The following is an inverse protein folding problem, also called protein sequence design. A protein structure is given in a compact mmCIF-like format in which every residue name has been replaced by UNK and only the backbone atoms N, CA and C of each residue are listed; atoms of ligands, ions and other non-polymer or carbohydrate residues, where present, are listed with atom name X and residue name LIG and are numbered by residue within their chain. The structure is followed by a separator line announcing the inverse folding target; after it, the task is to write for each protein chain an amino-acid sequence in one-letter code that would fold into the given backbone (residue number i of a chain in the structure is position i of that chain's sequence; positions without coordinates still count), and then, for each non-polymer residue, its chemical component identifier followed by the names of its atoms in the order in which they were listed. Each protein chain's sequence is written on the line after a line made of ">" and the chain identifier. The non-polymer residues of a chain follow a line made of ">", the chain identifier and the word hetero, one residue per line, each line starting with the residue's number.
data_IF_528796061810
#
_entry.id   IF_528796061810
#
_cell.length_a   1.000
_cell.length_b   1.000
_cell.length_c   1.000
_cell.angle_alpha   90.00
_cell.angle_beta   90.00
_cell.angle_gamma   90.00
#
_symmetry.space_group_name_H-M   'P 1'
#
loop_
_entity.id
_entity.type
_entity.pdbx_description
1 polymer ?
#
# COMPACT_ATOMS: atom_id res chain seq x y z
N UNK A 1 20.90 38.17 -10.07
CA UNK A 1 20.03 36.68 -10.23
C UNK A 1 20.04 36.70 -8.76
N UNK A 2 18.81 36.32 -8.05
CA UNK A 2 18.02 36.05 -6.96
C UNK A 2 18.43 34.65 -6.80
N UNK A 3 18.70 34.25 -5.26
CA UNK A 3 18.77 33.07 -4.59
C UNK A 3 17.89 31.82 -5.22
N UNK A 4 16.95 32.26 -5.46
CA UNK A 4 15.50 31.66 -5.82
C UNK A 4 15.47 31.12 -7.14
N UNK A 5 16.64 31.79 -7.82
CA UNK A 5 16.79 31.82 -9.64
C UNK A 5 17.79 30.50 -9.41
N UNK A 6 18.45 29.99 -8.47
CA UNK A 6 19.61 29.39 -8.51
C UNK A 6 19.18 27.84 -8.57
N UNK A 7 18.00 27.65 -7.64
CA UNK A 7 17.25 26.29 -8.09
C UNK A 7 16.47 25.84 -9.34
N UNK A 8 16.20 24.30 -9.40
CA UNK A 8 15.83 23.98 -10.41
C UNK A 8 13.87 24.09 -10.38
N UNK A 9 13.79 23.96 -9.00
CA UNK A 9 12.18 24.14 -8.40
C UNK A 9 12.02 25.19 -7.90
N UNK A 10 11.13 26.18 -7.67
CA UNK A 10 10.90 26.96 -7.32
C UNK A 10 10.51 26.92 -5.69
N UNK A 11 11.51 26.93 -5.07
CA UNK A 11 11.91 27.21 -3.52
C UNK A 11 11.00 27.71 -2.44
N UNK A 12 9.86 27.78 -2.79
CA UNK A 12 8.65 28.27 -2.35
C UNK A 12 7.05 27.51 -2.30
N UNK A 13 7.56 26.59 -3.46
CA UNK A 13 6.50 26.07 -3.59
C UNK A 13 5.71 24.74 -2.69
N UNK A 14 4.68 24.54 -2.61
CA UNK A 14 4.16 23.62 -1.38
C UNK A 14 4.69 22.19 -1.82
N UNK A 15 5.58 21.56 -0.50
CA UNK A 15 6.25 20.45 -0.32
C UNK A 15 5.25 19.51 0.41
N UNK A 16 4.51 18.76 0.21
CA UNK A 16 3.82 17.31 1.17
C UNK A 16 5.31 16.79 1.80
N UNK A 17 5.55 17.33 2.76
CA UNK A 17 6.51 16.72 4.44
C UNK A 17 6.15 15.42 4.53
N UNK A 18 4.90 15.44 4.72
CA UNK A 18 4.18 13.82 4.84
C UNK A 18 3.78 13.06 4.28
N UNK A 19 4.29 11.70 3.25
CA UNK A 19 2.76 10.98 2.44
C UNK A 19 2.28 10.24 3.44
N UNK A 20 0.50 10.59 3.04
CA UNK A 20 -0.57 9.69 3.66
C UNK A 20 -1.24 8.81 2.54
N UNK A 21 -0.94 7.58 2.84
CA UNK A 21 -1.45 6.13 2.32
C UNK A 21 -2.68 6.62 1.66
N UNK A 22 -3.37 7.80 2.23
CA UNK A 22 -5.19 7.67 1.50
C UNK A 22 -4.87 8.96 0.88
N UNK A 23 -4.14 9.60 0.87
CA UNK A 23 -3.96 10.90 -0.18
C UNK A 23 -4.28 10.52 -1.21
N UNK A 24 -5.22 10.53 -2.63
CA UNK A 24 -5.17 10.10 -3.83
C UNK A 24 -5.83 11.38 -4.57
N UNK A 25 -5.44 12.63 -4.31
CA UNK A 25 -5.35 13.78 -4.84
C UNK A 25 -4.72 13.37 -6.39
N UNK A 26 -4.82 13.72 -7.83
CA UNK A 26 -4.00 13.51 -8.76
C UNK A 26 -2.74 14.67 -8.59
N UNK A 27 -3.05 15.74 -8.22
CA UNK A 27 -1.48 16.59 -7.80
C UNK A 27 -0.80 16.42 -6.88
N UNK A 28 -1.35 15.68 -5.83
CA UNK A 28 -0.34 14.76 -4.86
C UNK A 28 0.24 13.86 -5.46
N UNK A 29 -0.57 12.55 -6.63
CA UNK A 29 0.20 11.67 -7.10
C UNK A 29 1.42 12.24 -8.40
N UNK A 30 0.97 12.96 -9.05
CA UNK A 30 2.01 13.76 -9.80
C UNK A 30 3.27 14.07 -9.13
N UNK A 31 3.42 15.44 -8.28
CA UNK A 31 4.30 15.83 -7.17
C UNK A 31 5.37 14.36 -6.45
N UNK A 32 4.24 13.44 -5.99
CA UNK A 32 5.23 12.01 -5.35
C UNK A 32 5.69 11.48 -6.62
N UNK A 33 5.71 11.20 -7.87
CA UNK A 33 6.20 10.57 -8.91
C UNK A 33 7.30 11.52 -9.35
N UNK A 34 7.12 12.69 -9.38
CA UNK A 34 8.21 13.59 -9.80
C UNK A 34 9.58 13.46 -8.94
N UNK A 35 9.02 14.22 -7.81
CA UNK A 35 10.06 14.35 -6.66
C UNK A 35 10.49 13.22 -5.88
N UNK A 36 9.98 11.91 -6.39
CA UNK A 36 10.60 10.80 -6.18
C UNK A 36 12.09 10.39 -6.43
N UNK A 37 13.10 10.57 -5.25
CA UNK A 37 14.50 10.57 -5.17
C UNK A 37 14.77 9.11 -5.26
N UNK A 38 15.23 8.15 -6.07
CA UNK A 38 15.98 6.60 -6.61
C UNK A 38 17.28 6.95 -5.86
N UNK A 39 17.48 7.00 -4.75
CA UNK A 39 19.15 6.41 -4.08
C UNK A 39 19.35 4.95 -4.60
N UNK A 40 20.96 4.85 -4.29
CA UNK A 40 21.53 3.79 -4.67
C UNK A 40 20.95 2.56 -3.72
N UNK A 41 20.54 3.00 -2.04
CA UNK A 41 19.86 1.72 -1.83
C UNK A 41 18.39 1.51 -2.31
N UNK A 42 17.40 2.79 -2.91
CA UNK A 42 16.20 1.95 -3.14
C UNK A 42 16.35 1.53 -4.06
N UNK A 43 17.35 1.78 -5.46
CA UNK A 43 17.49 1.03 -6.65
C UNK A 43 17.80 -0.10 -6.40
N UNK A 44 18.16 -1.04 -5.07
CA UNK A 44 18.78 -1.96 -4.82
C UNK A 44 17.51 -2.92 -4.37
N UNK A 45 16.38 -2.10 -3.47
CA UNK A 45 15.21 -2.59 -2.92
C UNK A 45 14.15 -2.96 -4.05
N UNK A 46 14.17 -1.94 -5.35
CA UNK A 46 13.55 -1.90 -6.24
C UNK A 46 13.79 -3.10 -7.39
N UNK A 47 15.43 -3.39 -7.30
CA UNK A 47 16.36 -4.41 -8.48
C UNK A 47 15.64 -5.64 -7.57
N UNK A 48 16.01 -5.66 -6.12
CA UNK A 48 15.48 -7.15 -5.77
C UNK A 48 13.79 -7.57 -5.82
N UNK A 49 12.88 -6.61 -5.23
CA UNK A 49 11.65 -6.12 -5.27
C UNK A 49 10.91 -6.83 -6.91
N UNK A 50 11.34 -6.11 -7.51
CA UNK A 50 10.35 -6.82 -9.18
C UNK A 50 11.04 -8.33 -9.77
N UNK A 51 12.81 -8.49 -9.13
CA UNK A 51 12.84 -10.11 -9.94
C UNK A 51 12.25 -10.54 -9.53
N UNK A 52 11.64 -10.54 -8.03
CA UNK A 52 11.02 -11.64 -7.33
C UNK A 52 9.46 -12.39 -8.17
N UNK A 53 9.09 -10.53 -7.83
CA UNK A 53 7.80 -10.26 -8.42
C UNK A 53 7.29 -10.86 -9.80
N UNK A 54 8.69 -10.51 -10.60
CA UNK A 54 8.27 -10.82 -11.98
C UNK A 54 8.48 -12.66 -12.16
N UNK A 55 9.66 -13.01 -11.52
CA UNK A 55 9.56 -14.37 -11.43
C UNK A 55 8.48 -15.10 -10.80
N UNK A 56 7.23 -14.40 -10.03
CA UNK A 56 5.99 -15.01 -10.26
C UNK A 56 5.00 -14.91 -11.12
N UNK A 57 5.20 -13.96 -12.16
CA UNK A 57 4.68 -13.83 -13.36
C UNK A 57 4.81 -15.06 -14.14
N UNK A 58 6.10 -16.07 -14.05
CA UNK A 58 6.19 -16.98 -15.06
C UNK A 58 6.06 -18.38 -14.54
N UNK A 59 6.18 -18.23 -12.89
CA UNK A 59 5.82 -19.57 -12.28
C UNK A 59 5.22 -19.25 -11.29
N UNK A 60 4.52 -20.24 -10.69
CA UNK A 60 3.87 -20.74 -9.01
C UNK A 60 4.89 -20.45 -8.10
N UNK A 61 4.81 -19.25 -7.19
CA UNK A 61 5.71 -18.99 -6.12
C UNK A 61 5.06 -19.07 -4.91
N UNK A 62 5.52 -19.50 -3.65
CA UNK A 62 4.84 -19.82 -2.70
C UNK A 62 5.45 -18.38 -1.50
N UNK A 63 6.52 -17.64 -2.05
CA UNK A 63 6.85 -16.34 -1.47
C UNK A 63 6.52 -15.01 -1.43
N UNK A 64 5.27 -15.00 -1.39
CA UNK A 64 4.64 -13.67 -1.71
C UNK A 64 4.70 -12.56 -0.51
N UNK A 65 5.18 -12.96 0.37
CA UNK A 65 5.33 -11.80 1.58
C UNK A 65 6.66 -10.93 1.47
N UNK A 66 6.19 -9.46 1.45
CA UNK A 66 7.84 -8.58 1.60
C UNK A 66 7.21 -8.17 2.90
N UNK A 67 8.29 -7.83 3.44
CA UNK A 67 8.85 -7.31 5.22
C UNK A 67 9.76 -5.92 4.28
N UNK A 68 9.20 -4.45 4.62
CA UNK A 68 9.65 -3.57 4.55
C UNK A 68 10.03 -2.98 5.77
N UNK A 69 11.49 -2.65 6.60
CA UNK A 69 11.77 -2.20 7.88
C UNK A 69 12.26 -0.91 8.23
N UNK A 70 12.37 -0.38 8.47
CA UNK A 70 12.82 1.15 8.55
C UNK A 70 12.79 2.20 9.42
N UNK A 71 13.35 3.05 10.21
CA UNK A 71 13.10 3.99 10.83
C UNK A 71 11.89 5.21 11.02
N UNK A 72 11.36 5.79 11.60
CA UNK A 72 10.35 6.61 11.65
C UNK A 72 11.05 7.56 10.65
N UNK A 73 10.46 8.66 9.01
CA UNK A 73 11.03 9.33 8.03
C UNK A 73 11.86 8.35 7.01
N UNK A 74 12.59 7.32 7.52
CA UNK A 74 12.67 6.72 6.09
C UNK A 74 12.50 6.75 5.04
N UNK A 75 11.18 6.69 5.01
CA UNK A 75 10.49 7.02 3.33
C UNK A 75 9.81 5.58 3.15
N UNK A 76 9.45 4.39 3.95
CA UNK A 76 9.00 3.64 4.22
C UNK A 76 7.07 3.61 2.98
N UNK A 77 6.59 4.50 4.08
CA UNK A 77 5.41 4.73 3.16
C UNK A 77 5.47 5.32 1.91
N UNK A 78 6.19 6.36 1.49
CA UNK A 78 6.84 6.67 0.15
C UNK A 78 6.93 5.45 -0.93
N UNK A 79 7.81 4.67 -0.37
CA UNK A 79 8.20 3.65 -1.43
C UNK A 79 7.14 2.11 -1.56
N UNK A 80 6.26 2.02 -0.16
CA UNK A 80 5.34 1.47 -0.82
C UNK A 80 4.25 2.00 -1.52
N UNK A 81 3.94 3.55 -1.31
CA UNK A 81 3.38 4.04 -2.15
C UNK A 81 3.33 4.19 -3.80
N UNK A 82 4.48 4.32 -3.98
CA UNK A 82 5.95 3.99 -5.40
C UNK A 82 5.30 2.86 -6.37
N UNK A 83 5.42 1.86 -4.98
CA UNK A 83 5.22 0.47 -5.11
C UNK A 83 3.56 0.20 -6.04
N UNK A 84 2.94 0.60 -5.14
CA UNK A 84 1.51 0.89 -5.74
C UNK A 84 1.00 1.32 -7.25
N UNK A 85 1.81 2.39 -7.16
CA UNK A 85 1.86 3.28 -8.58
C UNK A 85 2.30 2.68 -9.69
N UNK A 86 3.24 1.84 -9.51
CA UNK A 86 3.76 0.95 -10.36
C UNK A 86 3.26 -0.27 -11.22
N UNK A 87 2.43 -1.12 -10.12
CA UNK A 87 1.62 -2.29 -10.13
C UNK A 87 0.21 -1.59 -10.90
N UNK A 88 -0.01 -0.96 -10.25
CA UNK A 88 -1.71 -0.31 -10.42
C UNK A 88 -1.69 0.32 -11.74
N UNK A 89 -0.62 0.89 -12.22
CA UNK A 89 -0.44 2.04 -13.14
C UNK A 89 -0.96 2.97 -14.02
N UNK A 90 -1.56 3.89 -12.84
CA UNK A 90 -2.61 5.28 -13.27
C UNK A 90 -1.89 5.91 -13.99
N UNK A 91 -2.52 6.57 -15.17
CA UNK A 91 -2.72 7.70 -15.91
C UNK A 91 -2.54 9.00 -14.38
N UNK A 92 -1.52 9.56 -14.96
CA UNK A 92 -1.57 11.00 -14.07
C UNK A 92 -0.73 11.96 -15.14
N UNK A 93 -1.21 13.05 -15.03
CA UNK A 93 -0.97 14.28 -16.25
C UNK A 93 -1.34 13.98 -17.27
N UNK A 94 -2.14 12.78 -18.03
CA UNK A 94 -1.79 12.31 -19.15
C UNK A 94 -0.30 11.11 -19.57
N UNK A 95 0.08 10.88 -18.59
CA UNK A 95 1.47 9.94 -18.78
C UNK A 95 1.16 8.80 -17.57
N UNK A 96 1.43 7.81 -17.70
CA UNK A 96 1.44 6.39 -17.03
C UNK A 96 3.01 6.53 -15.61
N UNK A 97 2.23 6.00 -14.95
CA UNK A 97 3.35 6.13 -13.29
C UNK A 97 4.73 5.87 -14.03
N UNK A 98 4.71 4.39 -14.61
CA UNK A 98 5.83 4.05 -15.35
C UNK A 98 7.18 4.99 -16.02
N UNK A 99 6.17 5.87 -16.35
CA UNK A 99 7.50 6.90 -17.22
C UNK A 99 7.83 8.01 -16.34
N UNK A 100 7.41 8.05 -15.14
CA UNK A 100 7.95 9.60 -14.81
C UNK A 100 9.06 8.43 -13.90
N UNK A 101 9.11 7.43 -13.33
CA UNK A 101 9.95 6.23 -12.62
C UNK A 101 11.30 6.11 -13.97
N UNK A 102 11.05 5.65 -14.91
CA UNK A 102 12.10 5.55 -16.32
C UNK A 102 12.54 6.86 -16.55
N UNK A 103 11.93 7.97 -16.53
CA UNK A 103 12.85 8.81 -16.81
C UNK A 103 14.29 9.60 -15.58
N UNK A 104 14.09 8.54 -14.47
CA UNK A 104 15.33 9.25 -13.21
C UNK A 104 16.59 8.19 -13.77
N UNK A 105 17.67 8.88 -14.22
CA UNK A 105 18.84 8.20 -14.34
C UNK A 105 19.14 7.23 -13.36
N UNK A 106 19.25 7.03 -11.96
CA UNK A 106 19.33 5.92 -11.48
C UNK A 106 18.26 4.34 -11.96
N UNK A 107 17.66 4.59 -12.32
CA UNK A 107 16.27 3.73 -12.71
C UNK A 107 17.03 3.76 -14.64
N UNK A 108 16.92 4.22 -15.40
CA UNK A 108 17.00 4.70 -16.27
C UNK A 108 18.27 3.63 -16.90
N UNK A 109 19.74 3.92 -16.11
CA UNK A 109 21.11 3.18 -16.63
C UNK A 109 21.10 1.90 -16.08
N UNK A 110 19.68 1.29 -15.50
CA UNK A 110 19.49 -0.15 -15.11
C UNK A 110 18.32 -1.29 -15.89
N UNK A 111 18.91 -1.31 -17.46
CA UNK A 111 17.95 -1.92 -18.40
C UNK A 111 17.49 -3.23 -17.98
N UNK A 112 17.68 -3.89 -16.88
CA UNK A 112 17.01 -4.99 -16.76
C UNK A 112 16.18 -4.48 -15.49
N UNK A 113 16.32 -3.83 -14.41
CA UNK A 113 15.29 -2.89 -13.62
C UNK A 113 13.97 -2.46 -14.55
N UNK A 114 14.70 -1.73 -15.73
CA UNK A 114 13.54 -1.38 -16.47
C UNK A 114 13.06 -2.11 -17.19
N UNK A 115 13.30 -3.15 -17.64
CA UNK A 115 12.75 -4.85 -17.74
C UNK A 115 11.47 -5.10 -17.11
N UNK A 116 12.11 -5.55 -16.22
CA UNK A 116 11.24 -6.27 -14.55
C UNK A 116 9.92 -5.41 -14.38
N UNK A 117 10.48 -4.10 -14.22
CA UNK A 117 9.16 -2.94 -13.77
C UNK A 117 8.28 -2.91 -14.90
N UNK A 118 8.28 -2.92 -16.39
CA UNK A 118 7.54 -2.66 -17.35
C UNK A 118 6.57 -3.92 -17.26
N UNK A 119 7.38 -5.18 -17.37
CA UNK A 119 6.66 -6.66 -16.81
C UNK A 119 5.71 -6.86 -15.73
N UNK A 120 5.95 -5.88 -14.94
CA UNK A 120 5.37 -6.28 -13.47
C UNK A 120 3.96 -4.91 -13.75
N UNK A 121 4.13 -4.00 -14.57
CA UNK A 121 3.07 -2.76 -14.51
C UNK A 121 2.34 -3.52 -15.84
N UNK A 122 2.81 -3.96 -16.82
CA UNK A 122 1.73 -4.70 -17.83
C UNK A 122 1.11 -5.58 -17.01
N UNK A 123 1.31 -6.33 -16.02
CA UNK A 123 0.67 -7.52 -15.93
C UNK A 123 -0.66 -6.94 -15.11
N UNK A 124 -1.78 -7.44 -15.16
CA UNK A 124 -3.03 -6.90 -14.81
C UNK A 124 -3.27 -6.78 -13.02
N UNK A 125 -3.40 -5.70 -12.50
CA UNK A 125 -2.87 -6.13 -11.40
C UNK A 125 -4.08 -5.29 -10.79
N UNK A 126 -4.67 -5.37 -9.12
CA UNK A 126 -5.23 -4.63 -8.21
C UNK A 126 -4.51 -4.58 -6.95
N UNK A 127 -4.09 -3.51 -6.98
CA UNK A 127 -3.16 -2.91 -5.63
C UNK A 127 -4.76 -2.89 -4.49
N UNK A 128 -4.31 -2.83 -3.25
CA UNK A 128 -4.88 -2.62 -2.06
C UNK A 128 -4.68 -2.14 -1.17
N UNK A 129 -3.79 -0.59 -1.50
CA UNK A 129 -2.88 0.11 -0.18
C UNK A 129 -4.04 0.93 1.03
N UNK A 130 -3.19 0.54 2.16
CA UNK A 130 -4.24 1.29 3.00
C UNK A 130 -3.18 1.33 4.55
N UNK A 131 -3.67 2.19 5.15
CA UNK A 131 -2.69 2.14 7.02
C UNK A 131 -3.74 1.03 7.51
N UNK A 132 -3.09 0.28 8.13
CA UNK A 132 -3.78 -0.80 9.46
C UNK A 132 -4.55 0.02 10.64
N UNK A 133 -3.76 0.83 10.91
CA UNK A 133 -4.27 1.96 12.44
C UNK A 133 -5.84 2.36 11.67
N UNK A 134 -5.27 3.15 11.23
CA UNK A 134 -6.54 3.87 10.33
C UNK A 134 -7.96 3.18 10.22
N UNK A 135 -7.90 2.05 9.83
CA UNK A 135 -9.36 0.82 9.44
C UNK A 135 -9.22 -0.07 10.43
N UNK A 136 -8.95 -0.15 11.12
CA UNK A 136 -8.95 -0.96 12.44
C UNK A 136 -9.61 -0.71 13.50
N UNK A 137 -10.59 -0.77 14.14
CA UNK A 137 -11.53 -0.23 14.90
C UNK A 137 -10.57 -0.44 16.11
N UNK A 138 -11.19 0.80 17.47
CA UNK A 138 -10.54 0.10 18.71
C UNK A 138 -10.83 -1.62 19.68
N UNK A 139 -11.88 -1.55 19.29
CA UNK A 139 -11.94 -3.26 19.71
C UNK A 139 -11.61 -4.17 18.72
N UNK A 140 -11.20 -3.90 17.73
CA UNK A 140 -9.93 -4.68 16.63
C UNK A 140 -9.50 -5.64 17.16
N UNK A 141 -8.06 -4.55 17.89
CA UNK A 141 -6.96 -5.36 18.75
C UNK A 141 -7.58 -6.08 19.59
N UNK A 142 -8.16 -6.77 20.35
CA UNK A 142 -8.70 -7.87 20.90
C UNK A 142 -9.17 -8.75 20.77
N UNK A 143 -9.40 -8.75 19.15
CA UNK A 143 -10.24 -9.83 18.21
C UNK A 143 -9.25 -10.61 17.73
N UNK A 144 -9.04 -11.86 17.97
CA UNK A 144 -8.37 -13.00 17.22
C UNK A 144 -8.06 -12.94 15.65
N UNK A 145 -9.25 -12.17 15.10
CA UNK A 145 -9.46 -12.08 13.57
C UNK A 145 -9.34 -10.89 13.27
N UNK A 146 -8.55 -9.96 13.94
CA UNK A 146 -8.55 -8.02 13.94
C UNK A 146 -7.83 -8.32 12.39
N UNK A 147 -6.71 -9.11 11.99
CA UNK A 147 -5.97 -8.54 10.81
C UNK A 147 -7.18 -8.91 9.50
N UNK A 148 -7.60 -10.69 9.48
CA UNK A 148 -8.78 -10.81 8.00
C UNK A 148 -9.79 -9.72 8.26
N UNK A 149 -10.48 -9.43 9.01
CA UNK A 149 -11.25 -8.23 9.29
C UNK A 149 -10.96 -6.94 8.47
N UNK A 150 -9.69 -6.28 8.60
CA UNK A 150 -9.23 -5.64 8.02
C UNK A 150 -9.25 -5.67 6.63
N UNK A 151 -8.40 -6.60 6.25
CA UNK A 151 -8.13 -6.84 5.23
C UNK A 151 -9.00 -7.16 4.11
N UNK A 152 -9.92 -8.13 4.83
CA UNK A 152 -11.64 -8.03 4.16
C UNK A 152 -12.02 -6.82 3.76
N UNK A 153 -12.41 -6.08 4.76
CA UNK A 153 -12.97 -4.44 5.28
C UNK A 153 -12.14 -4.16 3.90
N UNK A 154 -11.16 -3.55 3.79
CA UNK A 154 -10.57 -2.73 2.61
C UNK A 154 -10.78 -3.62 1.41
N UNK A 155 -10.48 -4.63 0.78
CA UNK A 155 -11.14 -5.48 0.30
C UNK A 155 -11.75 -5.56 -0.88
N UNK A 156 -13.24 -5.24 0.01
CA UNK A 156 -14.44 -5.16 -0.23
C UNK A 156 -14.56 -3.32 -0.37
N UNK A 157 -14.51 -2.70 -0.07
CA UNK A 157 -14.40 -0.85 0.15
C UNK A 157 -13.42 -0.90 -1.44
N UNK A 158 -12.33 -1.46 -1.95
CA UNK A 158 -11.35 -1.30 -3.05
C UNK A 158 -12.20 -1.86 -4.18
N UNK A 159 -13.23 -2.74 -4.24
CA UNK A 159 -13.97 -3.49 -5.12
C UNK A 159 -15.48 -2.81 -5.52
N UNK A 160 -15.35 -1.58 -4.26
CA UNK A 160 -16.75 -0.74 -4.55
C UNK A 160 -17.84 -1.43 -4.05
N UNK A 161 -17.55 -2.21 -2.75
CA UNK A 161 -19.11 -3.00 -1.76
C UNK A 161 -18.15 -2.31 -0.36
N UNK A 162 -19.74 -2.76 0.24
CA UNK A 162 -19.76 -2.36 1.74
C UNK A 162 -18.38 -3.13 2.34
N UNK A 163 -17.73 -2.14 3.30
CA UNK A 163 -16.37 -2.63 3.82
C UNK A 163 -16.90 -3.22 5.81
N UNK A 164 -17.58 -2.29 6.09
CA UNK A 164 -18.52 -2.76 7.41
C UNK A 164 -19.15 -3.70 8.02
N UNK A 165 -20.11 -3.97 6.57
CA UNK A 165 -20.60 -5.33 7.05
C UNK A 165 -20.47 -6.43 6.34
N UNK A 166 -19.92 -7.84 6.50
CA UNK A 166 -19.30 -8.12 5.55
C UNK A 166 -20.48 -9.35 4.89
N UNK A 167 -21.68 -9.62 5.62
CA UNK A 167 -23.06 -10.08 5.00
C UNK A 167 -23.59 -8.93 3.75
N UNK A 168 -23.07 -8.14 3.71
CA UNK A 168 -24.00 -6.87 3.30
C UNK A 168 -22.85 -7.18 2.04
N UNK A 169 -21.69 -7.25 2.17
CA UNK A 169 -20.45 -6.84 1.11
C UNK A 169 -20.43 -8.22 0.35
N UNK A 170 -21.12 -9.57 0.96
CA UNK A 170 -20.92 -10.65 0.27
C UNK A 170 -22.49 -10.65 -0.61
N UNK A 171 -23.49 -10.10 -0.21
CA UNK A 171 -24.09 -9.71 -1.04
C UNK A 171 -24.21 -8.71 -2.16
N UNK A 172 -23.30 -7.81 -2.14
CA UNK A 172 -23.51 -6.83 -3.50
C UNK A 172 -22.25 -8.13 -4.17
N UNK A 173 -21.64 -8.53 -3.59
CA UNK A 173 -20.69 -9.31 -4.49
C UNK A 173 -21.16 -10.38 -5.20
N UNK A 174 -22.60 -11.35 -4.53
CA UNK A 174 -23.00 -11.84 -5.13
C UNK A 174 -24.16 -11.46 -6.04
N UNK A 175 -24.66 -10.58 -6.01
CA UNK A 175 -25.52 -9.45 -6.62
C UNK A 175 -24.94 -9.13 -8.16
N UNK A 176 -22.98 -8.64 -7.90
CA UNK A 176 -22.70 -8.31 -8.98
C UNK A 176 -21.66 -9.24 -10.15
N UNK A 177 -21.74 -10.80 -9.38
CA UNK A 177 -21.52 -11.73 -9.87
C UNK A 177 -22.24 -12.38 -10.91
N UNK A 178 -23.73 -12.50 -10.46
CA UNK A 178 -24.85 -12.87 -11.40
C UNK A 178 -25.11 -11.65 -12.05
N UNK A 179 -24.71 -10.01 -12.37
CA UNK A 179 -25.14 -9.54 -13.04
C UNK A 179 -26.56 -8.68 -12.68
N UNK A 180 -26.71 -8.51 -11.32
CA UNK A 180 -28.18 -8.10 -10.56
C UNK A 180 -27.83 -6.86 -10.14
N UNK A 181 -26.57 -6.45 -9.59
CA UNK A 181 -26.65 -5.87 -8.50
C UNK A 181 -26.74 -4.48 -9.30
N UNK A 182 -26.55 -4.45 -10.43
CA UNK A 182 -27.15 -2.42 -11.20
C UNK A 182 -28.68 -2.57 -10.96
N UNK A 183 -29.32 -3.66 -11.24
CA UNK A 183 -30.80 -4.22 -10.71
C UNK A 183 -31.32 -3.78 -9.51
N UNK A 184 -30.65 -3.93 -8.76
CA UNK A 184 -30.72 -3.90 -7.31
C UNK A 184 -30.66 -2.32 -7.27
N UNK A 185 -29.13 -1.55 -7.04
CA UNK A 185 -29.25 -0.45 -6.89
C UNK A 185 -30.36 0.23 -7.64
N UNK A 186 -31.04 0.04 -8.64
CA UNK A 186 -31.89 1.09 -9.50
C UNK A 186 -33.10 0.63 -8.60
N UNK A 187 -33.87 -0.22 -8.27
CA UNK A 187 -34.96 -1.02 -7.40
C UNK A 187 -35.11 -0.02 -6.63
N UNK A 188 -34.00 -0.26 -5.72
CA UNK A 188 -33.15 0.71 -4.23
C UNK A 188 -33.60 2.25 -4.55
N UNK A 189 -33.20 2.51 -5.39
CA UNK A 189 -33.27 4.00 -5.16
C UNK A 189 -34.99 4.48 -5.60
N UNK A 190 -35.67 3.72 -6.61
CA UNK A 190 -36.99 3.55 -7.07
C UNK A 190 -37.60 3.59 -5.37
N UNK A 191 -37.85 2.95 -5.07
CA UNK A 191 -38.59 2.64 -3.26
C UNK A 191 -37.56 3.35 -2.50
N UNK A 192 -36.92 3.66 -2.07
CA UNK A 192 -36.29 4.51 -1.12
C UNK A 192 -36.20 6.24 -1.55
N UNK A 193 -35.96 6.43 -3.07
CA UNK A 193 -35.32 7.70 -3.14
C UNK A 193 -34.34 8.18 -2.93
N UNK A 194 -33.00 7.29 -3.18
CA UNK A 194 -32.01 7.52 -2.67
C UNK A 194 -30.84 6.41 -3.42
N UNK A 195 -29.73 7.17 -3.32
CA UNK A 195 -28.65 6.07 -4.22
C UNK A 195 -28.10 5.15 -3.32
N UNK A 196 -28.30 3.72 -3.64
CA UNK A 196 -27.50 2.70 -2.42
C UNK A 196 -26.15 3.21 -2.32
N UNK A 197 -25.36 3.43 -3.14
CA UNK A 197 -24.08 3.83 -2.58
C UNK A 197 -23.81 4.52 -1.61
N UNK A 198 -24.66 5.74 -1.34
CA UNK A 198 -24.43 7.05 -0.44
C UNK A 198 -25.40 6.45 0.60
N UNK A 199 -26.45 5.84 0.87
CA UNK A 199 -26.86 5.88 1.44
C UNK A 199 -27.13 3.90 2.18
N UNK A 200 -26.04 2.96 1.95
CA UNK A 200 -25.56 1.59 2.26
C UNK A 200 -24.72 1.59 3.40
N UNK A 201 -24.59 2.55 4.15
CA UNK A 201 -23.81 2.89 5.55
C UNK A 201 -24.47 2.90 6.48
N UNK A 202 -26.13 3.15 6.03
CA UNK A 202 -27.37 3.10 7.24
C UNK A 202 -28.30 1.48 7.01
N UNK A 203 -27.37 1.15 6.41
CA UNK A 203 -27.90 -0.22 6.34
C UNK A 203 -29.12 -0.66 7.73
N UNK A 204 -28.36 -0.83 8.56
CA UNK A 204 -28.79 -1.40 10.01
C UNK A 204 -30.16 -0.05 10.74
N UNK A 205 -30.51 0.87 10.19
CA UNK A 205 -31.88 1.44 10.11
C UNK A 205 -32.47 1.36 8.67
N UNK A 206 -32.07 1.53 7.77
CA UNK A 206 -32.37 1.41 6.21
C UNK A 206 -33.02 -0.23 5.92
N UNK A 207 -32.84 -1.14 6.58
CA UNK A 207 -32.10 -2.43 6.33
C UNK A 207 -33.89 -3.20 5.77
N UNK A 208 -35.42 -2.52 5.74
CA UNK A 208 -36.48 -2.49 5.52
C UNK A 208 -36.84 -1.78 4.13
N UNK A 209 -35.81 -0.95 3.60
CA UNK A 209 -35.66 -0.43 2.25
C UNK A 209 -34.91 -1.77 1.23
N UNK A 210 -34.11 -2.34 2.00
CA UNK A 210 -33.17 -3.69 1.05
C UNK A 210 -33.92 -4.78 1.38
N UNK A 211 -34.63 -5.21 2.25
CA UNK A 211 -35.98 -6.29 2.45
C UNK A 211 -36.67 -5.78 0.94
N UNK A 212 -37.75 -4.64 1.23
CA UNK A 212 -38.12 -4.82 -0.25
C UNK A 212 -37.69 -4.66 -1.51
N UNK A 213 -36.09 -4.17 -1.89
CA UNK A 213 -35.88 -4.03 -2.94
C UNK A 213 -35.13 -5.41 -3.76
N UNK A 214 -35.12 -6.30 -2.89
CA UNK A 214 -34.44 -7.67 -2.88
C UNK A 214 -35.91 -8.60 -3.40
N UNK A 215 -37.47 -8.01 -2.45
CA UNK A 215 -38.35 -9.12 -2.84
C UNK A 215 -38.92 -8.28 -4.00
N UNK A 216 -38.74 -6.91 -4.53
CA UNK A 216 -39.46 -6.75 -5.75
C UNK A 216 -38.76 -6.66 -7.31
N UNK A 217 -37.21 -7.32 -7.09
CA UNK A 217 -36.31 -8.00 -8.06
C UNK A 217 -36.75 -9.32 -7.73
N UNK A 218 -37.22 -10.06 -7.38
CA UNK A 218 -37.74 -11.64 -7.51
C UNK A 218 -36.50 -12.33 -6.79
N UNK A 219 -35.46 -11.41 -6.15
CA UNK A 219 -34.38 -12.22 -5.38
C UNK A 219 -34.53 -12.89 -4.59
N UNK A 220 -35.19 -12.50 -3.33
CA UNK A 220 -35.54 -13.61 -2.59
C UNK A 220 -37.07 -12.92 -2.21
N UNK A 221 -37.78 -14.26 -1.32
CA UNK A 221 -38.91 -14.02 -0.77
C UNK A 221 -39.04 -13.52 0.53
N UNK A 222 -39.99 -12.72 1.08
CA UNK A 222 -40.37 -11.52 1.64
C UNK A 222 -39.68 -12.05 3.26
N UNK A 223 -39.85 -13.15 3.57
CA UNK A 223 -39.71 -13.75 4.78
C UNK A 223 -37.78 -14.24 5.04
N UNK A 224 -37.78 -14.91 3.33
CA UNK A 224 -36.07 -14.68 3.57
C UNK A 224 -35.51 -13.57 3.81
N UNK A 225 -35.79 -12.17 2.83
CA UNK A 225 -35.21 -11.00 2.80
C UNK A 225 -35.12 -10.31 4.28
N UNK A 226 -36.36 -10.37 4.97
CA UNK A 226 -36.36 -9.64 6.73
C UNK A 226 -35.47 -11.00 7.25
N UNK A 227 -35.19 -11.60 7.33
CA UNK A 227 -34.21 -13.24 8.10
C UNK A 227 -33.16 -12.44 7.78
N UNK A 228 -32.84 -12.35 6.75
CA UNK A 228 -31.65 -12.33 6.37
C UNK A 228 -31.18 -11.02 6.43
N UNK A 229 -31.78 -9.80 6.23
CA UNK A 229 -31.76 -8.66 6.86
C UNK A 229 -31.23 -8.20 8.00
N UNK A 230 -32.00 -8.59 9.19
CA UNK A 230 -32.05 -9.01 10.71
C UNK A 230 -30.73 -9.62 10.91
N UNK A 231 -30.43 -10.64 10.20
CA UNK A 231 -29.25 -11.09 10.60
C UNK A 231 -27.98 -10.26 10.28
N UNK A 232 -28.06 -10.30 8.89
CA UNK A 232 -26.91 -8.91 8.95
C UNK A 232 -26.82 -7.64 9.61
N UNK A 233 -27.68 -7.34 10.25
CA UNK A 233 -27.63 -6.12 10.75
C UNK A 233 -27.44 -6.64 12.14
N UNK A 234 -27.34 -7.41 12.73
CA UNK A 234 -27.28 -8.17 14.06
C UNK A 234 -25.45 -8.64 14.41
N UNK A 235 -25.44 -9.99 13.22
CA UNK A 235 -24.32 -10.51 13.51
C UNK A 235 -22.91 -9.74 13.13
N UNK A 236 -21.90 -9.97 13.80
CA UNK A 236 -20.47 -8.97 13.27
C UNK A 236 -20.01 -10.90 12.90
N UNK A 237 -20.01 -11.39 11.84
CA UNK A 237 -19.50 -12.15 10.96
C UNK A 237 -18.00 -12.41 11.23
N UNK A 238 -17.78 -13.12 11.93
CA UNK A 238 -16.48 -13.41 11.75
C UNK A 238 -16.24 -14.55 10.86
N UNK A 239 -15.13 -13.78 9.87
CA UNK A 239 -14.54 -14.48 8.42
C UNK A 239 -13.51 -14.74 8.94
N UNK A 240 -13.41 -16.29 8.46
CA UNK A 240 -12.28 -17.37 8.27
C UNK A 240 -10.84 -16.72 7.31
N UNK A 241 -9.59 -16.85 7.99
CA UNK A 241 -8.92 -16.58 6.80
C UNK A 241 -8.73 -17.39 5.95
N UNK A 242 -9.10 -18.54 5.94
CA UNK A 242 -9.27 -19.60 4.79
C UNK A 242 -10.48 -19.18 3.64
N UNK A 243 -11.84 -18.39 4.27
CA UNK A 243 -12.66 -18.19 3.29
C UNK A 243 -12.12 -16.57 3.04
N UNK A 244 -11.52 -15.51 3.57
CA UNK A 244 -11.11 -14.56 2.98
C UNK A 244 -10.38 -14.63 1.03
N UNK A 245 -9.44 -15.78 1.77
CA UNK A 245 -8.35 -16.07 0.86
C UNK A 245 -9.18 -17.07 -0.29
N UNK A 246 -10.30 -17.37 0.00
CA UNK A 246 -10.91 -17.69 -1.21
C UNK A 246 -11.88 -16.55 -1.97
N UNK A 247 -12.42 -15.73 -0.94
CA UNK A 247 -12.75 -14.58 -1.72
C UNK A 247 -11.92 -14.03 -3.05
N UNK A 248 -10.31 -14.05 -2.41
CA UNK A 248 -9.49 -13.54 -3.50
C UNK A 248 -9.19 -14.14 -4.66
N UNK A 249 -9.40 -15.48 -4.37
CA UNK A 249 -9.05 -16.39 -5.32
C UNK A 249 -9.54 -16.17 -6.22
N UNK A 250 -11.33 -16.28 -5.92
CA UNK A 250 -12.55 -16.25 -7.29
C UNK A 250 -12.28 -14.60 -7.56
N UNK A 251 -11.88 -13.66 -7.02
CA UNK A 251 -11.77 -12.44 -7.69
C UNK A 251 -10.68 -12.79 -8.44
N UNK A 252 -9.58 -12.97 -8.89
CA UNK A 252 -8.34 -13.62 -9.53
C UNK A 252 -8.87 -14.81 -10.91
N UNK A 253 -9.80 -15.40 -10.67
CA UNK A 253 -10.24 -16.27 -11.52
C UNK A 253 -11.11 -15.43 -12.24
N UNK A 254 -11.97 -14.48 -11.62
CA UNK A 254 -13.02 -14.18 -12.65
C UNK A 254 -12.37 -12.76 -13.63
N UNK A 255 -11.20 -12.18 -12.36
CA UNK A 255 -10.75 -11.20 -13.23
C UNK A 255 -9.89 -11.33 -14.09
N UNK A 256 -8.97 -12.13 -14.09
CA UNK A 256 -7.33 -12.66 -14.46
C UNK A 256 -6.42 -11.89 -13.89
N UNK A 257 -7.41 -10.44 -13.05
CA UNK A 257 -6.13 -9.88 -11.89
C UNK A 257 -5.13 -10.51 -10.94
N UNK A 258 -3.73 -10.07 -10.83
CA UNK A 258 -3.14 -10.52 -9.73
C UNK A 258 -3.85 -9.07 -8.59
N UNK A 259 -3.37 -9.67 -7.17
CA UNK A 259 -4.13 -8.84 -5.99
C UNK A 259 -2.88 -8.42 -5.33
N UNK A 260 -2.48 -7.23 -4.89
CA UNK A 260 -1.39 -6.80 -4.24
C UNK A 260 -2.08 -6.46 -3.01
N UNK A 261 -1.98 -6.48 -1.65
CA UNK A 261 -2.14 -5.93 -0.37
C UNK A 261 -1.24 -5.47 0.12
N UNK A 262 -1.25 -3.98 0.35
CA UNK A 262 0.32 -2.80 0.67
C UNK A 262 -0.35 -2.60 1.93
N UNK A 263 0.52 -3.04 2.99
CA UNK A 263 -0.28 -2.43 3.85
C UNK A 263 0.84 -1.53 4.99
N UNK A 264 0.77 -0.07 5.27
CA UNK A 264 1.31 1.05 5.76
C UNK A 264 1.48 0.07 7.52
N UNK A 265 2.44 0.75 8.42
CA UNK A 265 2.75 0.83 9.65
C UNK A 265 2.15 -0.83 10.82
N UNK A 266 2.31 -2.01 9.40
CA UNK A 266 1.75 -3.27 10.46
C UNK A 266 2.22 -3.56 11.58
N UNK A 267 3.87 -3.16 11.75
CA UNK A 267 4.62 -3.36 12.84
C UNK A 267 4.19 -2.44 14.08
N UNK A 268 3.03 -1.88 14.23
CA UNK A 268 2.41 -0.91 15.31
C UNK A 268 1.27 -1.74 15.70
N UNK A 269 0.86 -2.07 14.29
CA UNK A 269 -0.47 -3.18 14.99
C UNK A 269 -0.12 -3.98 15.37
N UNK A 270 0.62 -4.77 15.29
CA UNK A 270 0.90 -6.33 15.84
C UNK A 270 1.49 -6.15 17.22
N UNK A 271 2.59 -4.79 17.36
CA UNK A 271 3.61 -4.80 18.46
C UNK A 271 4.13 -6.25 18.64
N UNK A 272 3.71 -6.36 19.90
CA UNK A 272 3.86 -7.58 20.62
C UNK A 272 3.26 -8.69 20.76
N UNK A 273 2.25 -8.51 20.04
CA UNK A 273 0.41 -9.42 19.86
C UNK A 273 0.76 -10.63 18.49
N UNK A 274 1.63 -11.60 19.83
CA UNK A 274 1.83 -12.97 18.82
C UNK A 274 0.44 -13.60 18.02
N UNK A 275 -0.51 -13.47 18.62
CA UNK A 275 -1.63 -13.84 17.80
C UNK A 275 -1.84 -13.13 16.48
N UNK A 276 -1.56 -12.37 16.49
CA UNK A 276 -1.61 -10.77 15.50
C UNK A 276 -0.77 -11.38 14.43
N UNK A 277 0.57 -11.58 14.75
CA UNK A 277 1.40 -11.74 14.11
C UNK A 277 1.38 -13.63 13.48
N UNK A 278 1.15 -14.42 14.25
CA UNK A 278 0.56 -15.38 13.58
C UNK A 278 -0.82 -15.70 12.54
N UNK A 279 -1.34 -14.63 12.72
CA UNK A 279 -2.64 -14.42 11.99
C UNK A 279 -2.16 -13.77 10.43
N UNK A 280 -1.53 -12.85 10.83
CA UNK A 280 -0.81 -11.91 9.29
C UNK A 280 -0.26 -13.28 8.23
N UNK A 281 0.82 -14.30 9.41
CA UNK A 281 1.66 -14.92 8.74
C UNK A 281 0.30 -16.30 8.03
N UNK A 282 -0.55 -16.50 8.93
CA UNK A 282 -1.58 -17.56 8.22
C UNK A 282 -2.30 -17.10 6.78
N UNK A 283 -2.89 -15.99 7.09
CA UNK A 283 -3.34 -14.95 6.01
C UNK A 283 -2.23 -15.13 4.82
N UNK A 284 -1.32 -14.76 5.17
CA UNK A 284 0.24 -14.37 3.72
C UNK A 284 0.11 -16.40 3.08
N UNK A 285 0.06 -16.89 3.87
CA UNK A 285 0.35 -18.49 3.45
C UNK A 285 -0.80 -18.73 2.72
N UNK A 286 -2.03 -18.76 3.69
CA UNK A 286 -3.07 -18.95 2.52
C UNK A 286 -3.84 -18.02 1.22
N UNK A 287 -3.23 -17.09 1.00
CA UNK A 287 -3.13 -16.30 0.04
C UNK A 287 -2.00 -16.83 -0.88
N UNK A 288 -0.95 -17.30 -0.43
CA UNK A 288 0.07 -17.65 -1.37
C UNK A 288 -0.57 -18.97 -1.79
N UNK A 289 -1.03 -20.09 -1.31
CA UNK A 289 -1.23 -21.17 -1.55
C UNK A 289 -2.42 -21.59 -2.77
N UNK A 290 -3.40 -20.62 -1.73
CA UNK A 290 -4.97 -21.14 -2.30
C UNK A 290 -4.82 -19.73 -3.98
N UNK A 291 -4.06 -18.76 -4.11
CA UNK A 291 -4.33 -17.55 -5.08
C UNK A 291 -3.19 -18.00 -6.21
N UNK A 292 -1.92 -19.09 -5.89
CA UNK A 292 -0.86 -19.74 -6.72
C UNK A 292 0.05 -18.30 -7.14
N UNK A 293 0.29 -18.04 -6.39
CA UNK A 293 1.40 -16.39 -6.53
C UNK A 293 1.05 -15.48 -7.16
N UNK A 294 -0.70 -15.69 -7.02
CA UNK A 294 -0.71 -14.16 -7.47
C UNK A 294 -0.96 -13.05 -6.60
N UNK A 295 -1.21 -13.58 -5.22
CA UNK A 295 -1.71 -12.61 -4.25
C UNK A 295 -0.86 -12.60 -3.88
N UNK A 296 0.09 -11.21 -2.99
CA UNK A 296 0.76 -10.45 -2.51
C UNK A 296 0.66 -9.69 -1.14
N UNK A 297 1.46 -9.84 -0.41
CA UNK A 297 1.49 -9.39 0.73
C UNK A 297 2.52 -8.44 0.86
N UNK A 298 2.65 -7.32 1.20
CA UNK A 298 3.75 -6.07 1.16
C UNK A 298 3.34 -5.27 2.68
N UNK A 299 4.12 -4.99 3.23
CA UNK A 299 4.01 -4.43 4.77
C UNK A 299 5.34 -3.61 4.76
N UNK A 300 4.98 -2.93 5.90
CA UNK A 300 5.77 -1.80 6.77
C UNK A 300 5.88 -1.47 8.14
N UNK A 301 7.25 -1.91 8.59
CA UNK A 301 7.15 -1.80 10.04
C UNK A 301 8.46 -0.90 10.38
N UNK A 302 8.66 -0.63 11.90
CA UNK A 302 9.40 0.10 11.99
C UNK A 302 11.03 -0.77 12.20
N UNK A 303 10.43 -1.96 13.06
CA UNK A 303 11.60 -3.45 12.73
C UNK A 303 11.53 -4.30 11.75
N UNK A 304 13.33 -4.68 11.85
CA UNK A 304 13.02 -5.89 11.06
C UNK A 304 12.19 -6.64 11.82
N UNK A 305 12.01 -7.75 10.82
CA UNK A 305 11.17 -9.22 11.23
C UNK A 305 11.95 -9.65 12.49
N UNK A 306 13.29 -9.91 12.44
CA UNK A 306 13.64 -10.96 13.47
C UNK A 306 14.06 -9.80 14.65
N UNK A 307 13.74 -8.32 14.63
CA UNK A 307 14.07 -8.00 16.43
C UNK A 307 12.56 -7.79 17.11
N UNK A 308 11.52 -7.40 16.02
CA UNK A 308 10.15 -7.71 16.95
C UNK A 308 9.70 -9.26 17.71
N UNK A 309 10.25 -10.45 16.67
CA UNK A 309 10.23 -11.35 16.33
C UNK A 309 10.69 -11.76 17.93
N UNK A 310 11.94 -11.21 18.29
CA UNK A 310 13.19 -11.43 19.71
C UNK A 310 12.21 -11.02 21.20
N UNK A 311 11.33 -9.92 20.55
CA UNK A 311 10.69 -9.34 21.59
C UNK A 311 9.11 -10.19 22.38
N UNK A 312 9.22 -10.96 21.84
CA UNK A 312 7.85 -11.44 22.40
C UNK A 312 8.03 -12.83 23.47
N UNK A 313 7.81 -12.21 24.65
CA UNK A 313 7.56 -13.32 25.97
C UNK A 313 7.42 -14.37 26.33
N UNK A 314 7.68 -15.37 25.92
CA UNK A 314 7.89 -17.00 25.60
C UNK A 314 8.97 -17.86 25.19
N UNK A 315 9.75 -18.73 25.54
CA UNK A 315 11.26 -18.58 24.68
C UNK A 315 10.75 -19.99 24.12
N UNK A 316 10.34 -21.20 24.20
CA UNK A 316 9.93 -22.47 24.00
C UNK A 316 9.22 -22.52 22.57
N UNK A 317 7.96 -22.15 22.78
CA UNK A 317 6.76 -22.03 21.66
C UNK A 317 7.78 -21.07 20.22
N UNK A 318 8.64 -20.39 20.18
CA UNK A 318 8.91 -19.20 19.53
C UNK A 318 9.67 -19.44 18.69
N UNK A 319 10.68 -20.64 18.65
CA UNK A 319 12.01 -21.05 17.60
C UNK A 319 10.59 -21.77 16.62
N UNK A 320 10.04 -22.21 17.11
CA UNK A 320 8.79 -22.86 15.35
C UNK A 320 8.26 -22.23 14.87
N UNK A 321 7.70 -21.52 15.04
CA UNK A 321 6.61 -20.70 15.01
C UNK A 321 7.46 -19.09 14.35
N UNK A 322 8.30 -18.59 14.94
CA UNK A 322 9.37 -17.18 14.01
C UNK A 322 10.07 -18.20 12.89
N UNK A 323 10.42 -19.29 12.61
CA UNK A 323 11.18 -19.84 11.43
C UNK A 323 9.55 -19.65 10.40
N UNK A 324 8.43 -20.31 10.93
CA UNK A 324 7.50 -20.29 9.38
C UNK A 324 7.03 -18.74 9.53
N UNK A 325 7.34 -17.65 10.12
CA UNK A 325 6.89 -16.39 10.00
C UNK A 325 8.14 -15.53 8.96
N UNK A 326 8.89 -15.78 9.23
CA UNK A 326 10.51 -15.49 8.56
C UNK A 326 10.69 -16.04 6.95
N UNK A 327 10.07 -17.58 7.11
CA UNK A 327 9.62 -18.15 5.94
C UNK A 327 8.58 -17.69 4.83
N UNK A 328 7.63 -16.62 5.25
CA UNK A 328 6.93 -16.10 4.53
C UNK A 328 7.11 -14.88 3.58
N UNK A 329 7.89 -13.85 4.81
CA UNK A 329 8.37 -13.17 4.42
C UNK A 329 10.03 -12.79 3.89
N UNK A 330 10.32 -13.96 3.16
CA UNK A 330 11.43 -13.48 2.13
C UNK A 330 11.72 -12.56 1.63
N UNK A 331 10.63 -11.48 1.18
CA UNK A 331 11.83 -10.20 0.47
C UNK A 331 11.93 -9.04 1.90
N UNK A 332 12.86 -9.13 2.12
CA UNK A 332 13.62 -8.00 3.77
C UNK A 332 13.69 -7.09 2.85
N UNK A 333 13.17 -5.60 3.11
CA UNK A 333 13.86 -4.81 2.62
C UNK A 333 14.03 -3.80 3.92
N UNK A 334 15.38 -3.66 4.25
CA UNK A 334 15.55 -2.82 5.28
C UNK A 334 15.63 -1.21 4.35
N UNK A 335 15.17 0.03 4.80
CA UNK A 335 14.95 1.42 4.19
C UNK A 335 16.17 2.21 5.57
N UNK A 336 17.28 2.70 5.02
CA UNK A 336 18.30 3.74 6.16
C UNK A 336 17.88 4.99 5.90
N UNK A 337 17.88 5.76 6.86
CA UNK A 337 18.00 7.48 6.55
C UNK A 337 19.35 8.03 6.01
N UNK A 338 20.47 7.34 6.13
CA UNK A 338 21.71 7.91 5.80
C UNK A 338 21.87 8.32 4.42
N UNK A 339 21.06 8.44 3.40
CA UNK A 339 20.62 9.45 2.17
C UNK A 339 19.42 10.34 2.61
N UNK A 340 19.53 10.37 3.22
CA UNK A 340 18.48 11.98 3.65
C UNK A 340 19.24 13.15 3.30
N UNK A 341 20.38 13.40 2.97
CA UNK A 341 21.39 14.55 2.38
C UNK A 341 21.44 14.45 1.03
N UNK A 342 20.99 13.08 0.23
CA UNK A 342 21.10 13.03 -1.34
C UNK A 342 19.08 13.68 -1.36
N UNK A 343 18.39 12.77 -1.03
CA UNK A 343 17.45 13.21 -1.02
C UNK A 343 16.78 14.79 -1.01
N UNK A 344 17.48 15.49 -0.25
CA UNK A 344 17.02 17.10 0.04
C UNK A 344 18.24 17.33 -1.18
N UNK A 345 19.27 17.24 -1.45
CA UNK A 345 20.06 17.61 -2.29
C UNK A 345 19.29 17.27 -3.79
N UNK A 346 18.75 16.60 -4.10
CA UNK A 346 18.23 15.97 -5.49
C UNK A 346 16.64 16.21 -5.27
N UNK A 347 15.96 16.29 -4.32
CA UNK A 347 14.22 17.02 -4.24
C UNK A 347 13.99 18.41 -4.11
N UNK A 348 15.10 19.28 -2.82
CA UNK A 348 14.97 20.44 -2.76
C UNK A 348 15.70 21.31 -3.40
N UNK A 349 17.18 21.31 -3.22
CA UNK A 349 18.40 22.05 -3.44
C UNK A 349 19.00 21.72 -4.74
N UNK A 350 18.46 20.99 -5.58
CA UNK A 350 18.61 20.76 -7.09
C UNK A 350 18.90 21.78 -8.03
N UNK A 351 20.25 22.26 -8.37
CA UNK A 351 20.52 23.95 -9.17
C UNK A 351 20.60 23.82 -10.75
N UNK A 352 20.07 24.89 -11.17
CA UNK A 352 20.32 25.14 -12.74
C UNK A 352 21.60 25.43 -12.82
N UNK A 353 22.01 24.66 -13.85
CA UNK A 353 23.00 24.56 -14.63
C UNK A 353 23.70 26.29 -14.53
N UNK A 354 22.77 27.34 -15.08
CA UNK A 354 23.46 28.70 -14.40
C UNK A 354 23.75 28.71 -13.11
N UNK A 355 22.74 28.11 -12.22
CA UNK A 355 22.76 28.37 -10.39
C UNK A 355 24.72 27.89 -9.81
N UNK A 356 24.63 26.74 -10.92
CA UNK A 356 25.83 26.11 -10.31
C UNK A 356 27.04 26.36 -11.13
N UNK A 357 27.32 27.15 -12.25
CA UNK A 357 28.19 27.50 -12.89
C UNK A 357 28.31 28.98 -12.09
N UNK A 358 27.55 29.62 -11.33
CA UNK A 358 27.63 30.73 -10.57
C UNK A 358 28.30 30.25 -8.90
N UNK A 359 27.58 29.41 -8.78
CA UNK A 359 28.11 29.39 -7.46
C UNK A 359 29.21 28.58 -6.97
N UNK A 360 29.86 27.34 -8.33
CA UNK A 360 31.09 26.99 -8.65
C UNK A 360 32.22 28.68 -9.01
N UNK A 361 32.45 29.52 -9.46
CA UNK A 361 32.65 30.66 -9.34
C UNK A 361 32.69 30.95 -8.21
N UNK A 362 31.91 31.34 -7.48
CA UNK A 362 31.61 32.05 -5.86
C UNK A 362 32.41 31.39 -5.28
N UNK A 363 32.13 29.87 -4.92
CA UNK A 363 32.70 29.20 -4.21
C UNK A 363 34.79 29.45 -3.94
N UNK A 364 34.93 29.04 -5.24
CA UNK A 364 36.24 28.86 -5.75
C UNK A 364 37.02 30.39 -5.38
N UNK A 365 36.22 31.60 -5.70
CA UNK A 365 36.43 33.55 -4.98
C UNK A 365 36.98 33.19 -4.08
N UNK A 366 35.97 32.39 -2.61
CA UNK A 366 35.84 32.96 -1.27
C UNK A 366 36.17 31.31 -0.42
N UNK A 367 36.92 30.44 -1.21
CA UNK A 367 36.81 29.39 -0.80
C UNK A 367 37.38 29.53 0.28
N UNK A 368 38.55 29.96 0.68
CA UNK A 368 39.45 30.18 2.46
C UNK A 368 38.45 30.93 3.28
N UNK A 369 37.42 32.12 2.71
CA UNK A 369 36.10 32.51 3.77
C UNK A 369 35.28 31.54 4.27
N UNK A 370 34.75 30.84 3.18
CA UNK A 370 33.55 30.03 3.80
C UNK A 370 34.28 28.71 4.30
N UNK A 371 35.46 28.38 3.96
CA UNK A 371 35.62 27.21 4.88
C UNK A 371 36.14 27.73 6.49
N UNK A 372 36.42 28.52 6.80
CA UNK A 372 36.76 29.67 7.60
C UNK A 372 35.65 29.57 8.79
N UNK A 373 34.61 30.01 8.09
CA UNK A 373 33.10 30.20 8.27
C UNK A 373 32.56 28.77 8.61
N UNK A 374 32.70 27.68 8.25
CA UNK A 374 32.17 26.18 8.68
C UNK A 374 32.91 25.97 9.44
N UNK A 375 34.03 25.68 9.14
CA UNK A 375 35.27 25.15 10.36
C UNK A 375 35.10 25.17 11.52
N UNK A 376 33.89 24.00 12.35
CA UNK A 376 33.45 24.10 13.52
C UNK A 376 34.78 23.31 14.37
N UNK A 377 35.39 23.99 15.02
CA UNK A 377 36.96 23.30 15.24
C UNK A 377 37.08 22.28 16.27
N UNK A 378 35.86 21.36 16.57
CA UNK A 378 35.61 20.22 16.94
C UNK A 378 35.46 18.61 15.48
N UNK A 379 35.30 19.42 14.37
CA UNK A 379 35.27 18.07 13.59
C UNK A 379 35.88 18.51 12.12
N UNK A 380 36.84 18.44 11.59
CA UNK A 380 36.65 18.61 10.20
C UNK A 380 35.84 17.94 9.22
N UNK A 381 34.47 19.21 8.89
CA UNK A 381 34.33 18.41 7.49
C UNK A 381 34.74 18.93 6.50
N UNK A 382 34.94 17.86 5.43
CA UNK A 382 35.14 18.13 4.01
C UNK A 382 34.21 18.47 3.12
N UNK A 383 33.57 19.84 3.16
CA UNK A 383 32.75 20.05 2.20
C UNK A 383 32.64 19.34 0.92
N UNK A 384 31.46 18.35 0.45
CA UNK A 384 31.51 17.56 -0.83
C UNK A 384 31.19 18.59 -2.04
N UNK A 385 32.69 19.08 -2.75
CA UNK A 385 32.04 20.19 -4.34
C UNK A 385 30.59 19.73 -4.66
#
# INVERSE_FOLDING_TARGET
>A
MQIKDLFLKPIDRRINGVIKVGQNQEEDKKQELEEYVVTAELKKHFQRFFANYVQSLDHPVDEMGVWISGFFGSGKSHFLKILSYILDEPEVDGKKAMAYLTAKDAIASDPELVENMKRAAEAPTLTVLFNVDSKSTSTAKSDSNAIVTVFNRVFNERLGYEGAIPMLAELERTLDEEGKYQLFKDTYAEINGKDWLEDRHKFRVHRGWVEKALVAMGYMDADTAKNWTKEASTKNAQLAISDFADQVRRYIDRTGKRVVFLVDEIGQFISTDSHLMLNLQTLTEELGTKCHGKAWVIVTAQEAIDAMTANIDNAQERKNDFSKIQGRFHTRLSLSSVNADEVIRERILKKTQAGTDSLLALYQAEETTIQNVVDFRDTPHEMKK
#
